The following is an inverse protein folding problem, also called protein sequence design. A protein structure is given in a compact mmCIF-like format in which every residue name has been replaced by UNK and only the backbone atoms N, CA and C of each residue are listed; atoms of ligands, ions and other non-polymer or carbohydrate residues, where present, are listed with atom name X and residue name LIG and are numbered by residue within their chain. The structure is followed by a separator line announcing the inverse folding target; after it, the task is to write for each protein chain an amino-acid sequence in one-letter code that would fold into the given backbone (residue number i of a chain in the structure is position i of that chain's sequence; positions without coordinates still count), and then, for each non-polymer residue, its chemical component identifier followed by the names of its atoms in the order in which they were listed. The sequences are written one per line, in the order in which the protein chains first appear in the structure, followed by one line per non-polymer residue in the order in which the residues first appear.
data_IF_180159254068
#
_entry.id   IF_180159254068
#
_cell.length_a   1.000
_cell.length_b   1.000
_cell.length_c   1.000
_cell.angle_alpha   90.00
_cell.angle_beta   90.00
_cell.angle_gamma   90.00
#
_symmetry.space_group_name_H-M   'P 1'
#
loop_
_entity.id
_entity.type
_entity.pdbx_description
1 polymer ?
#
# COMPACT_ATOMS: atom_id res chain seq x y z
N UNK A 1 13.87 -3.82 42.74
CA UNK A 1 14.08 -4.27 41.18
C UNK A 1 12.01 -5.55 41.79
N UNK A 2 11.29 -4.95 41.15
CA UNK A 2 9.49 -5.06 41.17
C UNK A 2 8.82 -4.59 40.12
N UNK A 3 8.54 -5.17 38.91
CA UNK A 3 7.51 -5.26 37.98
C UNK A 3 6.89 -6.86 37.85
N UNK A 4 6.19 -7.31 38.16
CA UNK A 4 4.76 -7.25 37.41
C UNK A 4 4.50 -7.99 35.97
N UNK A 5 4.39 -9.42 36.69
CA UNK A 5 3.65 -10.00 35.78
C UNK A 5 2.58 -9.79 35.52
N UNK A 6 2.37 -9.06 34.46
CA UNK A 6 1.07 -9.25 33.61
C UNK A 6 -0.07 -10.73 33.40
N UNK A 7 -1.42 -10.62 34.41
CA UNK A 7 -1.76 -11.91 34.35
C UNK A 7 -3.05 -11.52 33.24
N UNK A 8 -3.08 -12.12 32.43
CA UNK A 8 -4.08 -12.58 31.43
C UNK A 8 -5.41 -13.33 31.87
N UNK A 9 -6.27 -13.05 32.66
CA UNK A 9 -7.22 -13.63 33.41
C UNK A 9 -7.86 -14.20 32.17
N UNK A 10 -7.82 -14.75 31.44
CA UNK A 10 -8.68 -15.65 30.53
C UNK A 10 -9.52 -16.03 31.33
N UNK A 11 -11.09 -15.50 32.02
CA UNK A 11 -11.66 -16.37 32.79
C UNK A 11 -12.70 -17.46 31.44
N UNK A 12 -12.66 -18.64 31.75
CA UNK A 12 -13.07 -20.16 31.18
C UNK A 12 -14.35 -20.28 32.19
N UNK A 13 -15.33 -19.79 31.04
CA UNK A 13 -17.10 -19.77 31.18
C UNK A 13 -17.07 -20.96 31.09
N UNK A 14 -18.10 -21.39 31.97
CA UNK A 14 -18.36 -23.09 32.06
C UNK A 14 -20.06 -22.94 31.98
N UNK A 15 -20.91 -23.69 30.87
CA UNK A 15 -21.82 -24.17 30.97
C UNK A 15 -22.77 -25.47 31.66
N UNK A 16 -23.38 -25.43 32.36
CA UNK A 16 -23.84 -26.32 33.01
C UNK A 16 -25.42 -27.07 31.95
N UNK A 17 -24.73 -28.25 31.64
CA UNK A 17 -26.02 -28.89 31.17
C UNK A 17 -27.14 -29.51 31.80
N UNK A 18 -28.31 -29.64 31.84
CA UNK A 18 -29.15 -30.25 32.69
C UNK A 18 -29.01 -31.55 32.96
N UNK A 19 -27.79 -32.71 32.95
CA UNK A 19 -27.48 -33.58 33.55
C UNK A 19 -26.33 -33.29 33.97
N UNK A 20 -25.58 -32.09 34.90
CA UNK A 20 -24.80 -31.77 35.63
C UNK A 20 -23.16 -31.97 35.00
N UNK A 21 -22.99 -32.10 33.55
CA UNK A 21 -21.89 -32.40 32.75
C UNK A 21 -21.40 -30.72 32.69
N UNK A 22 -20.58 -30.32 33.00
CA UNK A 22 -19.45 -29.00 32.89
C UNK A 22 -19.10 -28.65 31.63
N UNK A 23 -20.01 -28.19 30.80
CA UNK A 23 -19.02 -27.96 29.14
C UNK A 23 -18.23 -26.70 29.12
N UNK A 24 -17.77 -26.73 28.46
CA UNK A 24 -16.26 -25.58 28.38
C UNK A 24 -16.92 -24.41 27.01
N UNK A 25 -17.59 -23.61 27.43
CA UNK A 25 -18.03 -23.01 26.20
C UNK A 25 -17.09 -21.68 26.19
N UNK A 26 -17.09 -22.21 24.69
CA UNK A 26 -15.62 -21.39 23.77
C UNK A 26 -16.58 -19.91 23.70
N UNK A 27 -16.22 -19.07 24.83
CA UNK A 27 -16.22 -17.56 24.36
C UNK A 27 -15.70 -16.71 23.56
N UNK A 28 -15.74 -17.26 22.29
CA UNK A 28 -15.00 -16.51 21.03
C UNK A 28 -15.56 -14.99 20.91
N UNK A 29 -14.97 -14.77 21.86
CA UNK A 29 -14.90 -12.82 21.85
C UNK A 29 -14.14 -12.42 20.76
N UNK A 30 -16.17 -12.03 19.88
CA UNK A 30 -15.55 -12.03 18.96
C UNK A 30 -15.64 -12.18 17.55
N UNK A 31 -16.00 -13.89 17.50
CA UNK A 31 -16.09 -14.57 16.36
C UNK A 31 -17.29 -14.07 15.01
N UNK A 32 -17.02 -13.05 14.53
CA UNK A 32 -17.02 -12.84 13.43
C UNK A 32 -16.58 -13.92 12.59
N UNK A 33 -16.87 -14.32 10.85
CA UNK A 33 -15.75 -15.31 10.30
C UNK A 33 -14.42 -15.13 9.84
N UNK A 34 -13.71 -14.48 10.59
CA UNK A 34 -12.65 -13.70 10.55
C UNK A 34 -11.17 -14.59 12.32
N UNK A 35 -11.67 -15.85 12.59
CA UNK A 35 -10.70 -16.42 13.79
C UNK A 35 -10.28 -15.40 14.88
N UNK A 36 -9.07 -16.05 15.22
CA UNK A 36 -9.09 -14.90 16.56
C UNK A 36 -8.34 -13.52 16.49
N UNK A 37 -8.66 -12.40 16.84
CA UNK A 37 -8.22 -11.42 16.70
C UNK A 37 -7.09 -10.71 17.62
N UNK A 38 -5.71 -10.29 16.88
CA UNK A 38 -4.61 -10.19 17.51
C UNK A 38 -4.22 -8.57 17.53
N UNK A 39 -3.78 -8.30 19.09
CA UNK A 39 -3.38 -6.63 18.68
C UNK A 39 -2.06 -6.62 18.67
N UNK A 40 -1.58 -5.87 17.97
CA UNK A 40 -0.53 -5.32 17.26
C UNK A 40 -0.46 -4.09 17.58
N UNK A 41 1.17 -3.82 18.01
CA UNK A 41 1.96 -2.35 18.23
C UNK A 41 3.00 -2.55 17.39
N UNK A 42 2.66 -1.30 16.78
CA UNK A 42 3.23 -0.77 15.34
C UNK A 42 3.99 0.69 15.80
N UNK A 43 5.47 0.32 15.91
CA UNK A 43 6.32 1.70 16.41
C UNK A 43 6.79 1.86 15.08
N UNK A 44 6.84 3.40 15.19
CA UNK A 44 7.41 4.19 13.96
C UNK A 44 8.12 5.78 14.68
N UNK A 45 9.46 5.16 14.79
CA UNK A 45 10.33 5.92 15.12
C UNK A 45 9.98 6.20 16.64
N UNK A 46 9.54 7.21 17.03
CA UNK A 46 8.55 8.12 18.33
C UNK A 46 7.26 7.92 18.27
N UNK A 47 6.38 7.59 17.23
CA UNK A 47 4.94 7.38 17.42
C UNK A 47 4.92 5.75 17.58
N UNK A 48 3.84 5.41 18.18
CA UNK A 48 2.63 3.77 18.82
C UNK A 48 1.47 3.95 18.41
N UNK A 49 1.12 2.84 17.21
CA UNK A 49 0.00 2.61 17.21
C UNK A 49 -0.46 1.41 17.04
N UNK A 50 -1.64 1.27 17.86
CA UNK A 50 -2.04 -0.30 18.26
C UNK A 50 -3.29 -0.36 17.24
N UNK A 51 -3.01 -1.29 16.24
CA UNK A 51 -3.62 -2.05 15.58
C UNK A 51 -4.53 -3.37 16.01
N UNK A 52 -5.98 -4.04 15.84
CA UNK A 52 -6.66 -4.93 16.13
C UNK A 52 -7.17 -5.83 14.86
N UNK A 53 -6.21 -6.73 14.28
CA UNK A 53 -6.41 -7.55 13.22
C UNK A 53 -6.73 -8.97 13.07
N UNK A 54 -7.37 -9.57 12.48
CA UNK A 54 -7.52 -11.30 12.21
C UNK A 54 -5.60 -11.91 12.51
N UNK A 55 -5.89 -13.14 13.32
CA UNK A 55 -4.22 -13.97 13.07
C UNK A 55 -4.45 -14.02 11.85
N UNK A 56 -4.99 -14.70 11.06
CA UNK A 56 -4.82 -15.26 9.62
C UNK A 56 -4.63 -13.88 8.65
N UNK A 57 -4.78 -12.98 8.80
CA UNK A 57 -4.43 -11.85 8.31
C UNK A 57 -2.89 -11.55 7.46
N UNK A 58 -2.48 -11.03 6.25
CA UNK A 58 -0.86 -11.11 5.80
C UNK A 58 -0.56 -9.81 6.18
N UNK A 59 0.65 -9.35 5.96
CA UNK A 59 1.31 -8.41 6.43
C UNK A 59 1.22 -7.51 4.99
N UNK A 60 1.31 -7.52 4.14
CA UNK A 60 0.34 -6.73 3.04
C UNK A 60 -0.52 -6.06 3.71
N UNK A 61 -1.78 -6.95 4.14
CA UNK A 61 -3.25 -6.04 4.76
C UNK A 61 -3.03 -5.14 5.64
N UNK A 62 -1.74 -6.02 6.84
CA UNK A 62 -1.77 -4.86 8.18
C UNK A 62 -1.46 -3.36 7.26
N UNK A 63 -0.23 -3.52 6.16
CA UNK A 63 0.37 -2.30 5.36
C UNK A 63 -0.87 -1.43 4.99
N UNK A 64 -2.00 -2.19 4.57
CA UNK A 64 -2.81 -1.37 3.61
C UNK A 64 -3.47 -0.45 5.05
N UNK A 65 -3.93 -1.17 6.11
CA UNK A 65 -4.30 -0.86 7.18
C UNK A 65 -3.83 0.12 7.99
N UNK A 66 -2.18 0.50 8.23
CA UNK A 66 -0.99 1.30 8.23
C UNK A 66 -1.34 2.48 7.31
N UNK A 67 -1.69 2.34 6.03
CA UNK A 67 -1.49 3.24 4.89
C UNK A 67 -2.04 4.39 5.45
N UNK A 68 -3.68 4.51 5.50
CA UNK A 68 -4.29 5.85 6.03
C UNK A 68 -3.23 6.94 7.49
N UNK A 69 -3.50 5.65 8.00
CA UNK A 69 -2.29 6.01 9.70
C UNK A 69 -1.65 6.70 9.42
N UNK A 70 -0.59 6.23 8.39
CA UNK A 70 1.01 6.77 8.26
C UNK A 70 1.39 7.59 6.81
N UNK A 71 0.62 7.96 6.13
CA UNK A 71 0.15 8.49 4.79
C UNK A 71 1.05 7.83 4.08
N UNK A 72 1.98 6.52 4.06
CA UNK A 72 2.61 5.65 3.25
C UNK A 72 1.84 4.78 2.48
N UNK A 73 2.39 4.84 1.27
CA UNK A 73 1.64 3.57 0.39
C UNK A 73 2.42 2.13 1.15
N UNK A 74 1.31 1.20 1.03
CA UNK A 74 1.90 -0.38 1.01
C UNK A 74 3.30 -0.49 0.80
N UNK A 75 3.90 -0.19 -0.81
CA UNK A 75 4.54 -0.70 -1.51
C UNK A 75 5.98 0.00 -0.69
N UNK A 76 5.72 1.17 0.35
CA UNK A 76 7.01 2.13 0.56
C UNK A 76 7.31 1.80 2.27
N UNK A 77 6.32 0.78 2.75
CA UNK A 77 5.88 0.58 4.24
C UNK A 77 7.10 -0.90 4.13
N UNK A 78 7.89 -0.92 5.20
CA UNK A 78 8.99 -2.20 5.41
C UNK A 78 8.29 -2.52 6.82
N UNK A 79 7.75 -3.89 7.07
CA UNK A 79 7.48 -4.16 8.87
C UNK A 79 8.58 -5.09 8.44
N UNK A 80 9.28 -4.63 10.50
CA UNK A 80 10.04 -5.73 10.97
C UNK A 80 9.61 -6.07 12.22
N UNK A 81 9.74 -7.55 12.13
CA UNK A 81 9.52 -8.07 13.52
C UNK A 81 10.66 -8.92 14.07
N UNK A 82 10.92 -9.14 15.31
CA UNK A 82 12.43 -9.43 15.68
C UNK A 82 13.62 -8.86 15.40
N UNK A 83 13.83 -7.86 14.65
CA UNK A 83 14.46 -7.19 13.42
C UNK A 83 14.85 -7.89 11.99
N UNK A 84 13.40 -9.20 11.71
CA UNK A 84 13.76 -9.07 10.16
C UNK A 84 12.86 -8.62 9.61
N UNK A 85 12.89 -8.47 8.56
CA UNK A 85 11.75 -8.13 7.24
C UNK A 85 10.74 -8.46 6.96
N UNK A 86 9.43 -8.43 7.17
CA UNK A 86 8.01 -9.21 6.53
C UNK A 86 7.73 -8.78 5.43
N UNK A 87 7.76 -10.10 4.34
CA UNK A 87 7.42 -9.99 2.88
C UNK A 87 5.59 -9.93 2.78
N UNK A 88 5.08 -9.17 2.08
CA UNK A 88 3.28 -8.77 1.80
C UNK A 88 2.66 -10.18 1.94
N UNK A 89 2.93 -11.64 1.73
CA UNK A 89 2.31 -12.83 1.21
C UNK A 89 2.49 -13.65 2.64
N UNK A 90 3.61 -12.94 3.36
CA UNK A 90 3.39 -14.03 5.10
C UNK A 90 2.52 -13.68 5.35
N UNK A 91 1.86 -14.75 6.63
CA UNK A 91 0.44 -14.57 7.41
C UNK A 91 1.10 -14.42 9.14
N UNK A 92 0.42 -13.28 9.47
CA UNK A 92 1.08 -12.58 11.04
C UNK A 92 1.01 -14.19 12.19
N UNK A 93 0.22 -15.21 12.18
CA UNK A 93 0.28 -16.60 12.72
C UNK A 93 1.47 -16.90 12.60
N UNK A 94 1.64 -17.69 11.29
CA UNK A 94 2.71 -17.81 11.09
C UNK A 94 4.56 -17.27 11.11
N UNK A 95 4.19 -15.67 11.32
CA UNK A 95 5.49 -15.27 11.57
C UNK A 95 5.93 -15.00 13.17
N UNK A 96 4.92 -16.04 13.93
CA UNK A 96 4.81 -15.60 15.32
C UNK A 96 3.82 -14.45 15.78
N UNK A 97 3.75 -13.54 15.52
CA UNK A 97 3.16 -12.00 15.97
C UNK A 97 1.30 -13.15 16.57
N UNK A 98 1.85 -12.91 18.07
CA UNK A 98 1.09 -13.24 19.02
C UNK A 98 0.51 -11.30 19.62
N UNK A 99 -0.60 -11.68 20.25
CA UNK A 99 -0.92 -10.77 21.31
C UNK A 99 -0.33 -9.27 21.64
N UNK A 100 -0.04 -8.45 21.84
CA UNK A 100 0.73 -6.98 21.91
C UNK A 100 2.09 -7.22 21.47
N UNK A 101 2.03 -8.25 20.33
CA UNK A 101 3.72 -7.81 19.57
C UNK A 101 3.90 -6.73 18.83
N UNK A 102 5.41 -6.31 18.82
CA UNK A 102 6.25 -5.17 18.57
C UNK A 102 6.56 -5.18 17.32
N UNK A 103 5.64 -4.43 16.36
CA UNK A 103 6.02 -4.55 14.94
C UNK A 103 7.04 -3.02 14.59
N UNK A 104 7.75 -2.79 13.90
CA UNK A 104 8.14 -2.14 13.70
C UNK A 104 8.39 -1.20 11.78
N UNK A 105 7.86 -0.79 11.74
CA UNK A 105 7.28 0.07 10.74
C UNK A 105 8.33 1.33 9.88
N UNK A 106 9.45 0.84 9.56
CA UNK A 106 10.37 1.85 8.73
C UNK A 106 9.77 2.00 6.78
N UNK A 107 10.33 2.96 6.71
CA UNK A 107 9.76 4.17 5.60
C UNK A 107 11.22 3.43 4.19
N UNK A 108 10.54 2.57 3.54
CA UNK A 108 11.65 2.35 2.51
C UNK A 108 12.57 3.62 1.53
N UNK A 109 13.68 3.97 1.58
CA UNK A 109 14.48 4.87 0.66
C UNK A 109 14.42 4.41 -0.56
N UNK A 110 14.04 3.21 -1.46
CA UNK A 110 13.81 3.33 -2.71
C UNK A 110 12.76 3.71 -3.20
N UNK A 111 11.67 3.44 -2.76
CA UNK A 111 10.22 4.21 -3.02
C UNK A 111 10.22 5.23 -3.30
N UNK A 112 11.08 6.39 -2.52
CA UNK A 112 11.25 7.93 -2.39
C UNK A 112 12.05 7.87 -4.00
N UNK A 113 12.88 7.29 -4.12
CA UNK A 113 13.70 7.80 -5.64
C UNK A 113 12.85 7.51 -6.37
N UNK A 114 12.19 6.24 -6.77
CA UNK A 114 11.01 5.63 -8.15
C UNK A 114 10.53 6.74 -8.20
N UNK A 115 9.68 7.27 -6.95
CA UNK A 115 8.85 8.57 -7.27
C UNK A 115 9.42 9.94 -7.55
N UNK A 116 10.64 9.91 -7.43
CA UNK A 116 10.85 11.06 -7.83
C UNK A 116 11.41 10.73 -9.19
N UNK A 117 12.14 9.76 -9.67
CA UNK A 117 12.19 9.54 -10.90
C UNK A 117 11.27 9.13 -11.60
N UNK A 118 10.02 8.87 -11.41
CA UNK A 118 8.83 9.24 -12.25
C UNK A 118 8.55 10.70 -12.66
N UNK A 119 8.53 11.68 -11.41
CA UNK A 119 7.96 12.71 -11.54
C UNK A 119 9.35 13.62 -12.66
N UNK A 120 10.68 12.94 -12.82
CA UNK A 120 11.45 13.23 -13.76
C UNK A 120 11.12 13.34 -15.30
N UNK A 121 10.99 11.79 -15.66
CA UNK A 121 10.39 11.24 -16.25
C UNK A 121 8.78 12.16 -16.91
N UNK A 122 8.47 12.16 -16.25
CA UNK A 122 6.93 13.13 -16.67
C UNK A 122 7.11 14.72 -17.18
N UNK A 123 7.95 14.94 -16.34
CA UNK A 123 8.29 16.41 -16.87
C UNK A 123 9.20 16.25 -18.03
N UNK A 124 10.13 15.60 -18.39
CA UNK A 124 10.50 15.46 -19.22
C UNK A 124 9.79 14.88 -20.73
N UNK A 125 8.71 14.10 -20.43
CA UNK A 125 7.56 13.90 -21.48
C UNK A 125 6.76 15.24 -21.41
N UNK A 126 6.33 15.60 -20.67
CA UNK A 126 6.13 16.84 -20.77
C UNK A 126 6.38 18.05 -21.98
N UNK A 127 7.87 18.29 -21.19
CA UNK A 127 8.70 19.39 -21.88
C UNK A 127 8.94 19.14 -23.54
N UNK A 128 8.99 17.29 -23.79
CA UNK A 128 8.83 16.73 -25.33
C UNK A 128 7.53 17.18 -26.15
N UNK A 129 6.24 17.00 -25.66
CA UNK A 129 5.01 17.01 -25.70
C UNK A 129 4.87 18.59 -26.22
N UNK A 130 5.19 19.49 -25.15
CA UNK A 130 5.02 21.02 -25.92
C UNK A 130 5.63 21.67 -26.77
N UNK A 131 7.65 20.70 -27.21
CA UNK A 131 7.87 21.04 -28.57
C UNK A 131 7.16 20.71 -29.21
N UNK A 132 6.90 19.00 -29.04
CA UNK A 132 6.11 18.80 -30.61
C UNK A 132 4.96 20.03 -30.55
N UNK A 133 4.01 20.35 -29.71
CA UNK A 133 2.91 20.96 -29.85
C UNK A 133 2.86 22.17 -30.38
N UNK A 134 4.34 22.74 -30.23
CA UNK A 134 5.03 24.21 -30.70
C UNK A 134 5.41 23.71 -31.98
N UNK A 135 5.84 22.68 -32.70
CA UNK A 135 6.05 22.63 -33.79
C UNK A 135 4.67 22.54 -34.65
N UNK A 136 4.15 21.55 -34.41
CA UNK A 136 2.61 21.48 -35.30
C UNK A 136 1.99 22.67 -35.29
N UNK A 137 2.05 23.55 -34.58
CA UNK A 137 1.50 24.72 -34.66
C UNK A 137 2.09 25.85 -35.71
N UNK A 138 3.15 25.89 -35.91
CA UNK A 138 3.88 26.09 -36.98
C UNK A 138 3.53 25.31 -38.08
N UNK A 139 3.62 23.74 -38.00
CA UNK A 139 2.87 23.08 -39.09
C UNK A 139 1.79 23.84 -40.01
N UNK A 140 0.78 23.60 -39.12
CA UNK A 140 -0.54 24.20 -39.19
C UNK A 140 -0.76 25.56 -39.64
N UNK A 141 -0.01 26.37 -39.36
CA UNK A 141 0.43 27.64 -40.10
C UNK A 141 0.43 27.89 -41.34
N UNK A 142 1.71 27.32 -41.74
CA UNK A 142 2.26 26.58 -43.17
C UNK A 142 1.55 26.55 -43.81
N UNK A 143 0.88 24.95 -43.39
CA UNK A 143 -0.04 24.37 -44.26
C UNK A 143 -1.01 25.68 -44.72
N UNK A 144 -1.76 26.50 -43.88
CA UNK A 144 -2.81 27.83 -44.33
C UNK A 144 -1.87 28.34 -45.17
N UNK A 145 -0.89 28.85 -45.14
CA UNK A 145 -0.08 29.78 -46.07
C UNK A 145 0.16 28.95 -47.70
N UNK A 146 0.43 27.61 -47.46
CA UNK A 146 0.76 26.92 -49.08
C UNK A 146 -0.67 26.81 -49.68
N UNK A 147 -1.89 26.12 -48.67
CA UNK A 147 -3.23 26.12 -49.34
C UNK A 147 -3.65 27.82 -49.94
N UNK A 148 -3.00 28.82 -49.64
CA UNK A 148 -3.32 30.10 -50.44
C UNK A 148 -2.53 30.02 -51.78
N UNK A 149 -2.14 29.34 -52.26
CA UNK A 149 -1.33 29.54 -53.83
C UNK A 149 -1.60 27.82 -53.86
N UNK A 150 -2.86 28.20 -55.04
CA UNK A 150 -3.39 26.70 -55.43
C UNK A 150 -2.32 26.46 -56.80
N UNK A 151 -1.48 26.66 -57.34
CA UNK A 151 -0.55 26.49 -58.18
C UNK A 151 0.65 25.62 -57.39
N UNK A 152 1.06 25.74 -55.96
CA UNK A 152 1.56 24.92 -55.32
C UNK A 152 1.01 23.58 -54.67
N UNK A 153 -0.12 23.81 -54.41
CA UNK A 153 -0.79 22.53 -54.33
C UNK A 153 -0.81 21.71 -55.41
N UNK A 154 -1.42 21.90 -56.52
CA UNK A 154 -1.45 21.05 -57.98
C UNK A 154 0.05 21.19 -58.05
N UNK A 155 0.89 21.36 -58.10
CA UNK A 155 2.58 21.35 -58.44
C UNK A 155 2.97 20.24 -57.44
N UNK A 156 2.53 20.17 -55.92
CA UNK A 156 2.18 19.15 -54.91
C UNK A 156 1.72 17.80 -55.12
N UNK A 157 0.46 17.90 -55.55
CA UNK A 157 -0.29 16.97 -55.82
C UNK A 157 0.58 15.98 -56.95
N UNK A 158 0.83 16.90 -57.80
CA UNK A 158 1.60 16.48 -59.29
C UNK A 158 3.17 15.83 -58.69
N UNK A 159 3.87 15.64 -57.89
CA UNK A 159 4.91 15.75 -57.39
C UNK A 159 5.25 14.61 -56.61
N UNK A 160 3.95 14.17 -55.57
CA UNK A 160 4.12 13.48 -54.37
C UNK A 160 3.19 12.22 -54.52
N UNK A 161 2.37 12.12 -55.68
CA UNK A 161 2.14 10.81 -56.78
C UNK A 161 2.54 9.94 -57.16
N UNK A 162 3.49 9.24 -56.44
CA UNK A 162 4.57 8.41 -57.15
C UNK A 162 5.30 7.66 -55.58
#
# INVERSE_FOLDING_TARGET
MKGKEGESSEGIAWELRPGGMLVQTRSDAAGGPGGPLVKIRVSRGSCQHEVSIPSQTTFGELKKVLAPETGLEPQEQRLLFRGKEKDDDERLHMAGIKDMSKVVLLEDPASKERKLQQMKWDQGMLRACEAVALVRAEVDKLVVKVGGYPVILEICRLLFVF
#
